data_IF_650630812018
#
_entry.id   IF_650630812018
#
_cell.length_a   1.000
_cell.length_b   1.000
_cell.length_c   1.000
_cell.angle_alpha   90.00
_cell.angle_beta   90.00
_cell.angle_gamma   90.00
#
_symmetry.space_group_name_H-M   'P 1'
#
loop_
_entity.id
_entity.type
_entity.pdbx_description
1 polymer ?
#
# COMPACT_ATOMS: atom_id res chain seq x y z
N UNK A 1 -22.52 15.25 -1.21
CA UNK A 1 -22.71 15.55 -0.05
C UNK A 1 -21.34 16.52 0.13
N UNK A 2 -21.40 17.33 1.42
CA UNK A 2 -20.19 18.04 2.00
C UNK A 2 -19.10 17.21 2.82
N UNK A 3 -18.14 17.38 2.12
CA UNK A 3 -16.47 16.81 2.98
C UNK A 3 -16.68 17.24 4.72
N UNK A 4 -17.34 18.37 4.73
CA UNK A 4 -16.85 19.05 6.12
C UNK A 4 -18.67 17.60 7.19
N UNK A 5 -19.78 17.75 6.39
CA UNK A 5 -20.76 16.92 7.22
C UNK A 5 -20.06 15.17 7.16
N UNK A 6 -19.22 14.72 6.35
CA UNK A 6 -19.12 13.72 6.25
C UNK A 6 -18.17 13.28 7.50
N UNK A 7 -16.82 14.46 7.62
CA UNK A 7 -15.94 14.56 8.69
C UNK A 7 -16.54 14.64 9.84
N UNK A 8 -17.36 15.29 10.33
CA UNK A 8 -18.38 15.70 11.32
C UNK A 8 -18.39 13.68 11.76
N UNK A 9 -19.03 13.14 11.27
CA UNK A 9 -19.60 12.12 11.44
C UNK A 9 -18.64 10.59 11.59
N UNK A 10 -16.95 11.11 11.36
CA UNK A 10 -16.53 10.19 11.55
C UNK A 10 -16.17 9.51 12.68
N UNK A 11 -16.18 10.40 13.61
CA UNK A 11 -16.10 9.55 14.90
C UNK A 11 -16.82 8.34 15.15
N UNK A 12 -18.18 8.79 14.65
CA UNK A 12 -19.35 7.67 14.64
C UNK A 12 -19.27 6.80 13.86
N UNK A 13 -18.59 6.40 13.06
CA UNK A 13 -18.46 6.09 11.89
C UNK A 13 -17.18 4.87 12.48
N UNK A 14 -16.23 5.23 12.79
CA UNK A 14 -15.20 4.45 13.61
C UNK A 14 -16.04 3.48 14.40
N UNK A 15 -16.91 4.43 15.47
CA UNK A 15 -17.18 3.31 16.48
C UNK A 15 -18.79 2.92 16.34
N UNK A 16 -19.03 2.17 15.19
CA UNK A 16 -19.76 1.52 14.47
C UNK A 16 -20.90 2.49 15.06
N UNK A 17 -21.34 3.41 15.30
CA UNK A 17 -22.72 3.85 16.43
C UNK A 17 -23.39 4.69 15.78
N UNK A 18 -23.22 4.88 14.23
CA UNK A 18 -24.04 5.58 13.16
C UNK A 18 -25.14 4.69 12.82
N UNK A 19 -26.23 4.91 12.06
CA UNK A 19 -27.41 4.10 11.44
C UNK A 19 -26.61 3.80 10.14
N UNK A 20 -26.91 2.68 9.60
CA UNK A 20 -26.28 2.03 8.33
C UNK A 20 -26.25 2.56 7.06
N UNK A 21 -27.95 3.71 6.91
CA UNK A 21 -27.92 4.62 5.66
C UNK A 21 -26.67 5.67 5.79
N UNK A 22 -26.35 6.22 6.71
CA UNK A 22 -25.34 7.22 7.24
C UNK A 22 -24.09 6.92 6.59
N UNK A 23 -23.70 5.60 7.29
CA UNK A 23 -22.32 4.69 6.89
C UNK A 23 -22.08 4.38 5.39
N UNK A 24 -23.20 3.95 4.58
CA UNK A 24 -23.20 3.83 3.47
C UNK A 24 -22.87 5.04 2.49
N UNK A 25 -23.44 6.03 2.93
CA UNK A 25 -23.59 7.80 2.34
C UNK A 25 -21.85 8.22 2.41
N UNK A 26 -21.15 7.35 3.51
CA UNK A 26 -19.75 7.95 4.03
C UNK A 26 -18.87 7.18 2.92
N UNK A 27 -19.10 5.76 3.04
CA UNK A 27 -18.54 4.91 2.35
C UNK A 27 -18.50 5.53 0.65
N UNK A 28 -19.61 5.84 0.20
CA UNK A 28 -19.64 6.13 -1.26
C UNK A 28 -19.08 7.18 -1.29
N UNK A 29 -18.96 8.12 -0.64
CA UNK A 29 -18.30 9.39 -0.50
C UNK A 29 -16.49 8.95 -0.63
N UNK A 30 -16.04 7.96 0.62
CA UNK A 30 -14.86 7.89 0.78
C UNK A 30 -14.24 7.20 -0.94
N UNK A 31 -14.97 6.31 -1.56
CA UNK A 31 -14.83 6.14 -3.06
C UNK A 31 -14.19 7.39 -3.79
N UNK A 32 -14.44 8.80 -3.36
CA UNK A 32 -14.53 9.34 -4.44
C UNK A 32 -13.56 10.71 -4.27
N UNK A 33 -13.71 10.90 -2.78
CA UNK A 33 -13.22 12.09 -2.20
C UNK A 33 -11.54 11.76 -1.02
N UNK A 34 -10.80 11.64 -1.81
CA UNK A 34 -9.23 11.52 -1.72
C UNK A 34 -8.43 12.07 -0.18
N UNK A 35 -9.51 13.32 0.16
CA UNK A 35 -9.23 14.28 1.38
C UNK A 35 -9.83 13.91 2.48
N UNK A 36 -11.34 12.90 2.10
CA UNK A 36 -11.81 12.31 2.87
C UNK A 36 -11.34 11.29 4.01
N UNK A 37 -10.82 10.68 2.84
CA UNK A 37 -10.14 9.30 2.87
C UNK A 37 -9.09 9.31 3.79
N UNK A 38 -7.81 10.19 3.30
CA UNK A 38 -7.18 9.98 4.57
C UNK A 38 -7.37 11.12 5.72
N UNK A 39 -8.12 12.21 5.66
CA UNK A 39 -8.56 12.34 7.14
C UNK A 39 -8.98 11.15 8.04
N UNK A 40 -10.20 10.29 7.70
CA UNK A 40 -10.43 8.98 8.63
C UNK A 40 -9.02 8.25 8.57
N UNK A 41 -7.95 8.13 7.46
CA UNK A 41 -6.99 7.03 7.87
C UNK A 41 -6.13 7.97 9.57
N UNK A 42 -5.96 9.70 9.77
CA UNK A 42 -5.28 10.18 10.42
C UNK A 42 -6.22 10.02 11.54
N UNK A 43 -7.23 9.92 11.09
CA UNK A 43 -8.31 9.27 12.96
C UNK A 43 -7.71 8.56 13.73
N UNK A 44 -8.25 7.26 12.73
CA UNK A 44 -7.45 5.51 12.67
C UNK A 44 -6.39 5.70 13.35
N UNK A 45 -5.22 6.31 12.98
CA UNK A 45 -4.20 6.11 13.28
C UNK A 45 -4.02 7.10 14.76
N UNK A 46 -4.50 8.35 14.99
CA UNK A 46 -4.96 8.48 16.31
C UNK A 46 -5.36 7.86 17.52
N UNK A 47 -6.21 6.78 17.20
CA UNK A 47 -6.84 6.10 18.12
C UNK A 47 -6.08 4.84 18.45
N UNK A 48 -4.60 4.47 17.52
CA UNK A 48 -4.31 3.50 17.45
C UNK A 48 -2.51 3.67 18.60
N UNK A 49 -2.31 4.92 18.68
CA UNK A 49 -1.24 5.03 18.76
C UNK A 49 -0.75 4.91 20.52
N UNK A 50 -2.69 4.98 21.69
CA UNK A 50 -2.40 4.26 23.12
C UNK A 50 -2.07 2.54 22.83
N UNK A 51 -1.61 1.70 21.80
CA UNK A 51 -1.55 0.35 21.60
C UNK A 51 -0.61 0.14 20.74
N UNK A 52 0.86 0.78 20.76
CA UNK A 52 1.97 0.35 20.31
C UNK A 52 1.89 0.03 18.82
N UNK A 53 3.20 -0.06 17.85
CA UNK A 53 3.36 0.59 16.94
C UNK A 53 3.07 -0.49 16.25
N UNK A 54 2.28 -0.65 15.20
CA UNK A 54 2.16 -1.82 13.85
C UNK A 54 2.42 -0.26 13.03
N UNK A 55 3.77 -0.72 12.54
CA UNK A 55 4.23 -0.65 11.22
C UNK A 55 3.30 0.00 10.11
N UNK A 56 4.02 1.24 9.41
CA UNK A 56 3.82 2.32 8.03
C UNK A 56 3.72 1.35 7.46
N UNK A 57 2.39 0.26 6.95
CA UNK A 57 2.25 -0.17 5.89
C UNK A 57 1.26 0.74 4.85
N UNK A 58 1.72 1.84 4.60
CA UNK A 58 1.85 2.30 3.21
C UNK A 58 2.19 1.09 2.17
N UNK A 59 0.66 0.16 1.63
CA UNK A 59 0.94 -0.76 0.63
C UNK A 59 1.65 0.12 -0.77
N UNK A 60 2.73 0.19 -0.59
CA UNK A 60 3.77 0.38 -1.90
C UNK A 60 3.84 -0.94 -2.38
N UNK A 61 2.67 -1.98 -3.34
CA UNK A 61 2.89 -2.94 -3.61
C UNK A 61 3.88 -2.81 -4.88
N UNK A 62 4.75 -1.77 -5.02
CA UNK A 62 5.78 -1.56 -6.50
C UNK A 62 6.84 -1.89 -5.78
N UNK A 63 7.14 -2.00 -4.07
CA UNK A 63 8.85 -2.15 -3.66
C UNK A 63 8.61 -3.86 -4.02
N UNK A 64 7.70 -4.59 -3.61
CA UNK A 64 8.36 -6.34 -4.01
C UNK A 64 8.47 -6.79 -5.24
N UNK A 65 7.35 -6.11 -6.20
CA UNK A 65 7.53 -6.38 -7.50
C UNK A 65 8.68 -5.88 -8.15
N UNK A 66 8.84 -4.39 -7.68
CA UNK A 66 10.31 -3.97 -8.59
C UNK A 66 11.39 -4.55 -7.81
N UNK A 67 11.75 -5.20 -6.29
CA UNK A 67 12.68 -5.84 -5.95
C UNK A 67 12.69 -7.46 -7.05
N UNK A 68 11.78 -8.26 -7.28
CA UNK A 68 11.47 -9.60 -8.12
C UNK A 68 12.36 -9.17 -9.34
N UNK A 69 11.57 -7.84 -10.24
CA UNK A 69 11.98 -7.57 -11.43
C UNK A 69 14.07 -7.55 -11.36
N UNK A 70 14.01 -6.61 -10.60
CA UNK A 70 15.60 -6.36 -10.43
C UNK A 70 16.78 -7.48 -10.44
N UNK A 71 15.88 -8.39 -9.11
CA UNK A 71 16.55 -9.89 -8.60
C UNK A 71 16.67 -10.74 -10.20
N UNK A 72 15.36 -10.86 -10.76
CA UNK A 72 15.70 -11.66 -12.21
C UNK A 72 16.12 -10.84 -13.34
N UNK A 73 16.80 -9.57 -13.19
CA UNK A 73 17.64 -9.30 -13.99
C UNK A 73 18.75 -9.56 -13.67
N UNK A 74 19.41 -9.41 -13.10
CA UNK A 74 20.82 -10.06 -12.13
C UNK A 74 21.28 -11.20 -12.48
N UNK A 75 20.25 -12.06 -12.21
CA UNK A 75 20.09 -13.51 -12.31
C UNK A 75 20.79 -13.89 -13.63
N UNK A 76 19.91 -12.95 -15.10
CA UNK A 76 19.84 -13.39 -16.15
C UNK A 76 21.33 -13.02 -16.49
N UNK A 77 21.67 -11.91 -16.11
CA UNK A 77 23.57 -10.93 -16.62
C UNK A 77 24.14 -11.76 -15.83
N UNK A 78 24.62 -12.39 -14.91
CA UNK A 78 25.06 -13.35 -14.29
C UNK A 78 25.50 -14.46 -15.00
N UNK A 79 23.84 -15.32 -15.49
CA UNK A 79 23.91 -16.59 -16.29
C UNK A 79 24.64 -16.47 -17.66
N UNK A 80 24.59 -15.20 -18.01
CA UNK A 80 25.10 -14.45 -19.34
C UNK A 80 26.80 -14.65 -19.68
N UNK A 81 27.26 -14.37 -17.95
CA UNK A 81 28.54 -13.90 -18.18
C UNK A 81 29.10 -15.50 -18.10
N UNK A 82 28.58 -16.10 -16.81
CA UNK A 82 28.75 -17.58 -16.84
C UNK A 82 29.08 -18.18 -18.23
N UNK A 83 27.92 -18.35 -19.17
CA UNK A 83 28.01 -18.77 -20.41
C UNK A 83 29.48 -18.32 -21.32
N UNK A 84 29.58 -16.96 -21.49
CA UNK A 84 30.64 -16.55 -22.07
C UNK A 84 32.24 -16.89 -21.57
N UNK A 85 32.15 -17.07 -20.14
CA UNK A 85 33.25 -17.70 -19.07
C UNK A 85 33.71 -18.87 -19.78
N UNK A 86 32.11 -19.89 -19.84
CA UNK A 86 32.43 -21.34 -20.37
C UNK A 86 32.77 -21.28 -21.66
N UNK A 87 32.29 -20.41 -22.27
CA UNK A 87 32.13 -20.63 -24.13
C UNK A 87 33.56 -20.36 -23.97
N UNK A 88 34.72 -19.51 -23.65
CA UNK A 88 35.90 -18.82 -24.13
C UNK A 88 36.91 -20.20 -23.07
N UNK A 89 36.11 -20.81 -22.00
CA UNK A 89 36.72 -22.06 -21.77
C UNK A 89 36.97 -23.71 -22.61
N UNK A 90 36.26 -23.72 -23.18
CA UNK A 90 35.78 -24.24 -24.17
C UNK A 90 36.02 -24.15 -25.77
N UNK A 91 36.74 -23.58 -26.18
CA UNK A 91 37.22 -22.68 -27.63
C UNK A 91 38.48 -23.00 -27.43
N UNK A 92 39.17 -22.90 -26.11
CA UNK A 92 40.80 -22.59 -25.79
C UNK A 92 41.10 -24.40 -25.66
N UNK A 93 40.29 -25.55 -25.57
CA UNK A 93 41.06 -26.84 -26.03
C UNK A 93 40.91 -27.67 -27.29
#
# INVERSE_FOLDING_TARGET
MDCEKIRENFSGYINHSIPQNLAQIIEEHLCICEDCRNKLNQLLNEEIDYQAPSSHYKKDTYNLVTYLILGIGIILVIYLVFLLVKFTSSIGK
#
